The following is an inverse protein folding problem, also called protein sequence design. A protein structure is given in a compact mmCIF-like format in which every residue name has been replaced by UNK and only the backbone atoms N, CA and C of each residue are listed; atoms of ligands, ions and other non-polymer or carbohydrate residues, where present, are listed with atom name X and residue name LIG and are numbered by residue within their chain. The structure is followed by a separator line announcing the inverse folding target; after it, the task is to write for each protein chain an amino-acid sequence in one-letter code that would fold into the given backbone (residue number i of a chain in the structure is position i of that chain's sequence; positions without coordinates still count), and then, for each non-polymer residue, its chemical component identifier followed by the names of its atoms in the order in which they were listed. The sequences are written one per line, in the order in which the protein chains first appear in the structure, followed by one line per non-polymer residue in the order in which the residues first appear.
data_IF_020753594757
#
_entry.id   IF_020753594757
#
_cell.length_a   1.000
_cell.length_b   1.000
_cell.length_c   1.000
_cell.angle_alpha   90.00
_cell.angle_beta   90.00
_cell.angle_gamma   90.00
#
_symmetry.space_group_name_H-M   'P 1'
#
loop_
_entity.id
_entity.type
_entity.pdbx_description
1 polymer ?
#
# COMPACT_ATOMS: atom_id res chain seq x y z
N UNK A 1 -42.83 -47.54 -6.56
CA UNK A 1 -43.35 -46.27 -6.10
C UNK A 1 -42.45 -46.48 -4.83
N UNK A 2 -42.45 -45.60 -3.83
CA UNK A 2 -43.21 -44.69 -2.59
C UNK A 2 -40.88 -45.71 -1.91
N UNK A 3 -40.24 -45.22 -0.95
CA UNK A 3 -39.98 -44.97 0.26
C UNK A 3 -40.30 -45.87 1.27
N UNK A 4 -39.33 -45.67 2.38
CA UNK A 4 -38.32 -44.79 2.84
C UNK A 4 -36.84 -45.40 3.52
N UNK A 5 -36.35 -44.02 3.36
CA UNK A 5 -34.62 -43.89 4.53
C UNK A 5 -35.27 -44.28 5.97
N UNK A 6 -34.08 -45.43 6.36
CA UNK A 6 -33.60 -44.88 7.50
C UNK A 6 -32.30 -46.06 7.94
N UNK A 7 -30.89 -44.85 8.12
CA UNK A 7 -29.56 -45.54 8.36
C UNK A 7 -29.34 -44.43 8.72
N UNK A 8 -28.69 -44.52 10.36
CA UNK A 8 -28.22 -42.46 10.50
C UNK A 8 -27.57 -42.76 12.29
N UNK A 9 -27.15 -43.28 12.77
CA UNK A 9 -26.52 -43.84 13.88
C UNK A 9 -25.36 -44.01 14.32
N UNK A 10 -24.70 -44.20 15.59
CA UNK A 10 -23.37 -44.56 16.73
C UNK A 10 -22.58 -45.00 15.30
N UNK A 11 -21.34 -43.76 15.21
CA UNK A 11 -19.83 -43.94 15.17
C UNK A 11 -19.05 -43.29 14.96
N UNK A 12 -18.33 -42.68 15.53
CA UNK A 12 -17.57 -43.03 17.04
C UNK A 12 -17.24 -41.52 17.79
N UNK A 13 -16.98 -41.96 19.05
CA UNK A 13 -16.40 -41.28 19.86
C UNK A 13 -15.31 -41.44 20.76
N UNK A 14 -14.55 -40.62 21.63
CA UNK A 14 -12.90 -40.75 22.30
C UNK A 14 -11.72 -40.75 21.75
N UNK A 15 -10.92 -40.28 21.27
CA UNK A 15 -9.42 -39.90 21.10
C UNK A 15 -9.24 -38.07 22.14
N UNK A 16 -8.99 -38.20 23.20
CA UNK A 16 -8.58 -37.36 24.19
C UNK A 16 -8.02 -37.96 25.31
N UNK A 17 -7.26 -37.24 25.85
CA UNK A 17 -5.51 -37.28 27.19
C UNK A 17 -5.26 -38.71 26.30
N UNK A 18 -3.57 -38.48 26.65
CA UNK A 18 -2.30 -37.66 27.44
C UNK A 18 -1.21 -38.20 26.89
N UNK A 19 0.07 -37.14 27.31
CA UNK A 19 0.34 -36.12 28.54
C UNK A 19 1.51 -35.04 27.68
N UNK A 20 1.76 -33.79 27.99
CA UNK A 20 2.41 -33.75 29.42
C UNK A 20 3.93 -34.26 29.91
N UNK A 21 5.19 -34.19 29.27
CA UNK A 21 6.40 -34.26 30.02
C UNK A 21 7.57 -33.59 29.13
N UNK A 22 8.75 -33.10 29.48
CA UNK A 22 9.76 -33.08 29.00
C UNK A 22 9.76 -31.69 28.66
N UNK A 23 10.27 -30.40 29.58
CA UNK A 23 11.09 -29.21 29.39
C UNK A 23 12.14 -29.13 30.21
N UNK A 24 13.49 -29.38 29.51
CA UNK A 24 14.97 -29.37 29.93
C UNK A 24 15.87 -28.77 29.11
N UNK A 25 16.01 -27.54 29.34
CA UNK A 25 17.71 -27.26 30.02
C UNK A 25 18.87 -27.15 29.11
N UNK A 26 18.47 -25.75 28.68
CA UNK A 26 19.62 -25.35 28.03
C UNK A 26 20.59 -24.29 28.90
N UNK A 27 21.12 -24.54 29.75
CA UNK A 27 21.82 -23.38 30.69
C UNK A 27 23.51 -23.34 30.42
N UNK A 28 23.62 -21.77 30.15
CA UNK A 28 24.96 -21.31 30.29
C UNK A 28 25.95 -21.88 29.24
N UNK A 29 26.31 -21.02 28.17
CA UNK A 29 28.34 -20.73 28.43
C UNK A 29 28.31 -19.85 26.44
N UNK A 30 28.98 -18.60 26.81
CA UNK A 30 29.56 -17.93 25.82
C UNK A 30 30.21 -16.31 26.72
N UNK A 31 30.77 -16.80 27.45
CA UNK A 31 31.70 -15.39 27.92
C UNK A 31 32.92 -15.88 27.42
N UNK A 32 33.44 -14.74 26.57
CA UNK A 32 34.62 -14.64 26.54
C UNK A 32 35.04 -13.31 25.23
N UNK A 33 36.23 -12.09 25.65
CA UNK A 33 37.04 -12.02 24.61
C UNK A 33 36.34 -10.77 23.57
N UNK A 34 36.00 -9.85 24.41
CA UNK A 34 35.89 -8.32 23.75
C UNK A 34 37.19 -7.61 24.48
N UNK A 35 38.53 -7.68 23.46
CA UNK A 35 40.01 -7.19 24.14
C UNK A 35 39.95 -5.47 23.00
N UNK A 36 40.52 -4.79 23.82
CA UNK A 36 41.00 -3.69 22.91
C UNK A 36 41.69 -3.35 21.94
N UNK A 37 41.04 -2.18 21.10
CA UNK A 37 41.23 -1.46 20.35
C UNK A 37 41.18 0.33 20.30
N UNK A 38 41.90 0.82 20.83
CA UNK A 38 41.72 2.49 20.99
C UNK A 38 42.89 3.54 20.59
N UNK A 39 42.33 3.93 19.60
CA UNK A 39 43.18 5.19 18.75
C UNK A 39 42.26 6.36 18.67
N UNK A 40 42.73 7.50 18.79
CA UNK A 40 41.83 8.75 18.97
C UNK A 40 42.84 9.58 17.79
N UNK A 41 42.08 10.32 16.55
CA UNK A 41 42.58 11.11 15.98
C UNK A 41 42.20 12.51 15.02
N UNK A 42 43.06 13.62 14.93
CA UNK A 42 41.74 14.69 13.78
C UNK A 42 40.92 15.34 14.08
N UNK A 43 41.05 16.29 15.12
CA UNK A 43 40.26 17.27 14.46
C UNK A 43 41.09 18.06 13.20
N UNK A 44 40.01 18.61 12.50
CA UNK A 44 40.40 19.11 11.24
C UNK A 44 39.37 20.43 10.76
N UNK A 45 39.81 21.71 10.82
CA UNK A 45 39.20 23.05 10.31
C UNK A 45 38.01 22.94 10.27
N UNK A 46 37.45 24.46 10.39
CA UNK A 46 36.10 25.10 10.17
C UNK A 46 37.02 25.93 8.28
N UNK A 47 36.49 25.74 7.56
CA UNK A 47 36.19 27.87 7.27
C UNK A 47 35.20 28.13 6.80
N UNK A 48 35.16 29.37 7.17
CA UNK A 48 33.31 30.23 7.22
C UNK A 48 33.67 30.98 5.96
N UNK A 49 32.73 30.95 5.40
CA UNK A 49 32.68 31.43 4.19
C UNK A 49 31.19 32.84 4.42
N UNK A 50 31.52 33.71 4.19
CA UNK A 50 30.33 35.01 4.50
C UNK A 50 30.21 35.64 2.87
N UNK A 51 28.99 36.19 3.10
CA UNK A 51 28.30 37.31 2.57
C UNK A 51 28.01 37.07 0.84
N UNK A 52 27.44 38.27 0.08
CA UNK A 52 26.70 39.16 0.75
C UNK A 52 25.17 38.74 0.50
N UNK A 53 24.44 40.16 1.19
CA UNK A 53 23.63 40.43 1.08
C UNK A 53 22.73 41.29 0.10
N UNK A 54 21.84 40.99 -0.55
CA UNK A 54 20.88 41.87 -1.69
C UNK A 54 19.88 42.81 -1.83
N UNK A 55 19.48 43.84 -0.95
CA UNK A 55 18.49 44.17 -1.05
C UNK A 55 16.79 43.75 -1.64
N UNK A 56 15.60 44.30 -0.40
CA UNK A 56 14.34 43.60 -1.08
C UNK A 56 14.23 45.31 -1.99
N UNK A 57 13.04 45.06 -3.04
CA UNK A 57 12.82 46.12 -3.61
C UNK A 57 10.96 45.88 -3.55
N UNK A 58 10.54 47.55 -3.09
CA UNK A 58 9.26 47.66 -2.85
C UNK A 58 8.80 48.32 -4.16
N UNK A 59 7.38 47.88 -4.09
CA UNK A 59 6.49 48.41 -4.33
C UNK A 59 5.09 48.45 -3.59
N UNK A 60 4.31 48.84 -3.27
CA UNK A 60 2.76 48.59 -2.75
C UNK A 60 1.79 49.02 -3.99
N UNK A 61 0.94 48.01 -4.35
CA UNK A 61 0.11 48.41 -5.47
C UNK A 61 -1.23 48.39 -4.52
N UNK A 62 -1.80 49.76 -5.16
CA UNK A 62 -3.11 50.37 -4.22
C UNK A 62 -4.49 49.75 -4.03
N UNK A 63 -5.18 49.62 -3.07
CA UNK A 63 -6.67 48.85 -3.14
C UNK A 63 -7.49 50.14 -4.49
N UNK A 64 -8.58 49.73 -4.77
CA UNK A 64 -9.72 50.58 -4.43
C UNK A 64 -11.01 49.52 -3.95
N UNK A 65 -10.94 50.32 -2.24
CA UNK A 65 -12.55 49.88 -2.43
C UNK A 65 -13.48 50.60 -3.13
N UNK A 66 -14.43 49.47 -3.17
CA UNK A 66 -15.80 49.71 -4.24
C UNK A 66 -16.91 49.01 -3.39
N UNK A 67 -17.58 49.90 -2.31
CA UNK A 67 -18.69 49.58 -1.77
C UNK A 67 -19.82 49.38 -2.85
N UNK A 68 -19.96 48.17 -3.05
CA UNK A 68 -21.55 47.90 -3.81
C UNK A 68 -22.16 47.63 -3.23
N UNK A 69 -23.49 48.60 -2.99
CA UNK A 69 -24.88 48.36 -2.08
C UNK A 69 -25.64 47.77 -2.73
N UNK A 70 -26.28 46.68 -1.96
CA UNK A 70 -27.11 45.62 -2.51
C UNK A 70 -28.57 46.18 -2.46
N UNK A 71 -29.16 45.98 -4.20
CA UNK A 71 -30.34 45.82 -4.25
C UNK A 71 -31.37 44.41 -3.48
N UNK A 72 -32.13 44.87 -3.33
CA UNK A 72 -33.31 43.51 -2.30
C UNK A 72 -33.95 43.14 -3.46
N UNK A 73 -32.96 41.77 -3.98
CA UNK A 73 -33.76 40.32 -5.39
C UNK A 73 -34.69 39.78 -4.69
N UNK A 74 -35.99 39.42 -5.07
CA UNK A 74 -37.20 39.32 -4.53
C UNK A 74 -36.83 37.67 -3.97
N UNK A 75 -37.35 36.88 -2.81
CA UNK A 75 -37.40 35.82 -1.70
C UNK A 75 -37.76 34.69 -2.95
N UNK A 76 -36.82 34.08 -3.63
CA UNK A 76 -37.46 33.46 -4.89
C UNK A 76 -36.84 31.95 -4.40
N UNK A 77 -37.47 31.38 -3.68
CA UNK A 77 -37.11 29.69 -3.17
C UNK A 77 -37.09 28.92 -4.65
N UNK A 78 -35.94 29.12 -4.89
CA UNK A 78 -34.88 28.47 -5.95
C UNK A 78 -34.65 27.12 -5.40
N UNK A 79 -34.86 25.87 -5.29
CA UNK A 79 -34.50 24.96 -4.80
C UNK A 79 -33.18 25.12 -6.00
N UNK A 80 -32.01 24.72 -5.65
CA UNK A 80 -30.84 24.97 -6.57
C UNK A 80 -30.37 23.38 -6.70
N UNK A 81 -30.82 23.21 -7.54
CA UNK A 81 -30.31 21.74 -7.89
C UNK A 81 -28.66 21.72 -7.80
N UNK A 82 -28.12 21.47 -7.09
CA UNK A 82 -26.81 21.64 -7.43
C UNK A 82 -26.63 20.46 -8.44
N UNK A 83 -25.67 21.24 -9.18
CA UNK A 83 -25.06 20.10 -10.37
C UNK A 83 -24.05 19.39 -9.43
N UNK A 84 -24.28 17.68 -10.51
CA UNK A 84 -23.40 17.46 -9.85
C UNK A 84 -22.43 17.43 -9.98
N UNK A 85 -21.54 17.13 -8.58
CA UNK A 85 -19.93 17.17 -8.34
C UNK A 85 -19.05 17.00 -9.98
N UNK A 86 -18.06 17.45 -10.43
CA UNK A 86 -17.19 16.53 -11.33
C UNK A 86 -16.57 15.52 -10.89
N UNK A 87 -16.62 14.36 -11.40
CA UNK A 87 -15.75 13.78 -11.04
C UNK A 87 -14.38 13.74 -10.52
N UNK A 88 -13.59 13.13 -9.65
CA UNK A 88 -12.84 12.97 -9.25
C UNK A 88 -11.44 13.18 -10.39
N UNK A 89 -10.81 13.46 -10.54
CA UNK A 89 -9.47 13.62 -11.85
C UNK A 89 -8.98 12.35 -11.53
N UNK A 90 -8.63 11.67 -12.76
CA UNK A 90 -8.02 10.32 -13.01
C UNK A 90 -6.14 10.62 -12.41
N UNK A 91 -5.96 9.60 -11.69
CA UNK A 91 -5.21 9.40 -10.73
C UNK A 91 -3.78 9.38 -11.89
N UNK A 92 -3.04 10.37 -11.96
CA UNK A 92 -1.87 10.53 -12.93
C UNK A 92 -0.64 9.55 -12.13
N UNK A 93 0.26 8.60 -13.10
CA UNK A 93 1.34 7.85 -12.38
C UNK A 93 2.34 8.34 -13.56
N UNK A 94 3.45 9.77 -12.39
CA UNK A 94 4.37 10.32 -13.17
C UNK A 94 6.01 9.49 -13.15
N UNK A 95 5.86 8.66 -12.25
CA UNK A 95 7.02 8.03 -12.63
C UNK A 95 7.94 6.76 -13.25
N UNK A 96 7.03 6.28 -14.12
CA UNK A 96 7.44 4.44 -14.88
C UNK A 96 7.79 4.27 -15.94
N UNK A 97 8.06 5.73 -16.38
CA UNK A 97 8.29 5.57 -18.08
C UNK A 97 9.47 4.98 -18.71
N UNK A 98 10.65 5.76 -17.67
CA UNK A 98 11.65 5.22 -17.83
C UNK A 98 12.35 3.85 -16.78
N UNK A 99 11.61 3.26 -16.60
CA UNK A 99 11.50 2.14 -15.89
C UNK A 99 11.18 1.29 -17.24
N UNK A 100 10.11 1.33 -17.34
CA UNK A 100 9.34 0.49 -18.61
C UNK A 100 10.36 0.61 -19.92
N UNK A 101 10.89 1.60 -20.10
CA UNK A 101 11.78 1.36 -21.50
C UNK A 101 13.29 0.82 -20.97
N UNK A 102 13.46 0.93 -20.03
CA UNK A 102 14.70 -0.06 -19.54
C UNK A 102 14.54 -1.38 -19.46
N UNK A 103 13.42 -1.95 -19.02
CA UNK A 103 12.93 -3.31 -18.45
C UNK A 103 12.79 -3.69 -19.80
N UNK A 104 11.52 -3.57 -20.76
CA UNK A 104 10.40 -4.06 -21.89
C UNK A 104 12.06 -4.29 -22.96
N UNK A 105 12.74 -3.30 -23.19
CA UNK A 105 13.62 -3.69 -24.30
C UNK A 105 14.74 -5.06 -23.99
N UNK A 106 14.83 -5.41 -22.98
CA UNK A 106 15.22 -6.95 -22.71
C UNK A 106 14.28 -8.42 -23.15
N UNK A 107 12.92 -8.35 -22.75
CA UNK A 107 11.98 -9.33 -22.72
C UNK A 107 10.98 -9.27 -23.80
N UNK A 108 10.73 -7.92 -24.95
CA UNK A 108 9.98 -7.67 -25.61
C UNK A 108 9.93 -8.29 -27.15
N UNK A 109 11.39 -8.65 -27.10
CA UNK A 109 11.79 -9.26 -28.60
C UNK A 109 11.45 -10.96 -28.78
N UNK A 110 11.60 -11.19 -28.12
CA UNK A 110 11.39 -13.04 -27.94
C UNK A 110 10.18 -13.65 -27.41
N UNK A 111 9.73 -13.39 -26.43
CA UNK A 111 8.16 -14.00 -25.62
C UNK A 111 6.83 -13.33 -26.78
N UNK A 112 6.22 -14.64 -26.66
CA UNK A 112 4.65 -14.44 -26.84
C UNK A 112 3.65 -13.51 -26.49
N UNK A 113 2.88 -12.87 -26.88
CA UNK A 113 2.11 -11.64 -26.16
C UNK A 113 0.92 -12.72 -25.47
N UNK A 114 1.78 -13.24 -24.51
CA UNK A 114 0.86 -14.16 -23.41
C UNK A 114 1.49 -13.14 -21.82
N UNK A 115 -0.14 -13.07 -21.44
CA UNK A 115 0.32 -12.56 -19.52
C UNK A 115 -0.26 -13.48 -18.75
N UNK A 116 0.50 -13.80 -18.26
CA UNK A 116 0.50 -15.06 -17.16
C UNK A 116 0.09 -13.84 -15.60
N UNK A 117 -0.83 -14.21 -15.48
CA UNK A 117 -1.31 -13.50 -14.57
C UNK A 117 -1.51 -14.24 -12.52
N UNK A 118 -0.76 -15.49 -12.33
CA UNK A 118 -1.18 -16.13 -11.44
C UNK A 118 -1.26 -15.45 -10.01
N UNK A 119 -0.23 -14.28 -9.76
CA UNK A 119 -0.53 -13.67 -8.71
C UNK A 119 -0.52 -12.33 -8.64
N UNK A 120 -1.90 -11.89 -8.19
CA UNK A 120 -2.73 -10.91 -7.86
C UNK A 120 -2.84 -10.79 -6.55
N UNK A 121 -2.44 -9.66 -5.80
CA UNK A 121 -2.76 -9.89 -4.22
C UNK A 121 -2.80 -7.95 -4.04
N UNK A 122 -3.75 -8.17 -3.04
CA UNK A 122 -3.97 -6.56 -2.28
C UNK A 122 -3.08 -6.93 -1.05
N UNK A 123 -2.44 -5.69 -0.71
CA UNK A 123 -1.70 -5.10 0.35
C UNK A 123 -2.83 -4.00 1.51
N UNK A 124 -3.15 -4.24 2.77
CA UNK A 124 -4.14 -3.60 3.21
C UNK A 124 -2.80 -2.81 4.65
N UNK A 125 -2.67 -1.51 4.38
CA UNK A 125 -1.96 -0.94 5.56
C UNK A 125 -2.63 -1.10 7.04
N UNK A 126 -2.82 -2.32 8.21
CA UNK A 126 -3.51 -2.35 9.44
C UNK A 126 -2.96 -1.22 10.47
N UNK A 127 -1.60 -0.91 10.61
CA UNK A 127 -0.88 -0.10 11.21
C UNK A 127 -0.16 0.93 10.37
N UNK A 128 -0.84 2.26 10.17
CA UNK A 128 0.58 3.09 9.47
C UNK A 128 0.67 4.46 10.68
N UNK A 129 1.98 4.87 10.57
CA UNK A 129 2.65 5.67 11.35
C UNK A 129 3.03 7.23 10.65
N UNK A 130 1.91 7.60 11.13
CA UNK A 130 1.89 9.04 10.87
C UNK A 130 2.86 9.96 11.32
N UNK A 131 3.56 10.70 10.59
CA UNK A 131 4.94 11.73 11.54
C UNK A 131 4.11 12.92 11.40
N UNK A 132 4.40 13.62 12.36
CA UNK A 132 3.86 15.34 12.08
C UNK A 132 4.75 15.73 12.23
N UNK A 133 5.44 16.47 11.81
CA UNK A 133 6.96 17.96 11.73
C UNK A 133 6.28 19.07 12.20
N UNK A 134 5.88 19.14 13.56
CA UNK A 134 4.71 20.25 13.39
C UNK A 134 5.21 20.96 14.44
N UNK A 135 5.44 22.25 14.69
CA UNK A 135 6.18 22.88 16.08
C UNK A 135 7.08 24.39 15.76
N UNK A 136 6.68 25.26 16.49
CA UNK A 136 7.62 26.62 15.84
C UNK A 136 8.80 26.59 15.89
N UNK A 137 10.00 25.40 16.07
CA UNK A 137 10.98 24.86 16.22
C UNK A 137 11.58 24.88 15.09
N UNK A 138 10.73 23.65 14.18
CA UNK A 138 10.67 22.44 13.75
C UNK A 138 11.43 21.19 13.82
N UNK A 139 11.96 21.22 15.47
CA UNK A 139 12.72 20.44 15.41
C UNK A 139 12.37 19.38 16.40
N UNK A 140 10.71 19.03 16.89
CA UNK A 140 10.40 18.13 17.08
C UNK A 140 9.55 17.56 16.34
N UNK A 141 9.81 16.27 15.89
CA UNK A 141 8.90 14.90 15.29
C UNK A 141 8.52 14.19 16.00
N UNK A 142 7.26 14.24 16.38
CA UNK A 142 6.23 13.35 17.04
C UNK A 142 5.40 12.34 15.85
N UNK A 143 5.13 11.50 16.14
CA UNK A 143 4.60 10.19 15.68
C UNK A 143 3.89 9.28 16.21
N UNK A 144 2.44 9.20 15.69
CA UNK A 144 0.99 8.62 16.59
C UNK A 144 1.28 7.22 15.25
N UNK A 145 0.93 6.26 16.01
CA UNK A 145 0.14 4.98 15.15
C UNK A 145 -1.23 5.06 14.87
N UNK A 146 -2.00 4.64 13.69
CA UNK A 146 -3.23 4.97 13.22
C UNK A 146 -3.21 3.61 13.01
N UNK A 147 -4.12 3.15 13.50
CA UNK A 147 -5.08 1.71 13.22
C UNK A 147 -6.17 1.81 12.08
N UNK A 148 -5.93 0.75 11.25
CA UNK A 148 -7.10 0.81 10.65
C UNK A 148 -7.38 -0.58 10.18
N UNK A 149 -9.08 -1.08 10.53
CA UNK A 149 -9.53 -2.13 10.25
C UNK A 149 -9.81 -2.63 9.38
N UNK A 150 -9.99 -4.06 8.60
CA UNK A 150 -10.11 -4.65 8.01
C UNK A 150 -11.38 -5.36 7.17
N UNK A 151 -12.09 -5.07 6.21
CA UNK A 151 -12.96 -5.79 5.38
C UNK A 151 -12.46 -6.55 4.39
N UNK A 152 -12.51 -7.80 4.65
CA UNK A 152 -11.79 -8.97 3.85
C UNK A 152 -12.47 -8.86 2.58
N UNK A 153 -14.17 -9.18 2.61
CA UNK A 153 -14.76 -9.50 1.77
C UNK A 153 -15.23 -8.18 0.97
N UNK A 154 -14.86 -7.08 0.80
CA UNK A 154 -14.34 -5.76 0.21
C UNK A 154 -13.01 -6.05 -0.56
N UNK A 155 -12.38 -6.10 0.45
CA UNK A 155 -11.12 -6.23 -0.19
C UNK A 155 -10.63 -7.75 -1.30
N UNK A 156 -11.14 -8.44 -0.65
CA UNK A 156 -11.41 -9.73 -1.72
C UNK A 156 -12.33 -9.41 -3.16
N UNK A 157 -13.48 -8.16 -3.21
CA UNK A 157 -13.94 -7.75 -4.28
C UNK A 157 -13.41 -7.31 -5.15
N UNK A 158 -12.57 -6.23 -4.71
CA UNK A 158 -11.48 -5.59 -5.01
C UNK A 158 -10.40 -6.63 -5.89
N UNK A 159 -9.79 -6.96 -5.44
CA UNK A 159 -8.86 -7.97 -5.54
C UNK A 159 -9.33 -9.05 -7.39
N UNK A 160 -10.44 -9.57 -6.96
CA UNK A 160 -10.72 -10.14 -8.26
C UNK A 160 -11.12 -9.10 -9.49
N UNK A 161 -11.82 -7.74 -9.05
CA UNK A 161 -12.19 -7.18 -9.97
C UNK A 161 -10.94 -6.42 -11.45
N UNK A 162 -10.08 -6.03 -9.86
CA UNK A 162 -8.88 -5.64 -10.71
C UNK A 162 -7.91 -6.71 -10.99
N UNK A 163 -7.80 -7.80 -11.05
CA UNK A 163 -7.75 -9.30 -12.04
C UNK A 163 -8.20 -9.06 -13.22
N UNK A 164 -9.49 -8.90 -13.00
CA UNK A 164 -10.00 -9.61 -14.22
C UNK A 164 -9.90 -8.13 -15.52
N UNK A 165 -10.25 -6.90 -14.56
CA UNK A 165 -9.93 -5.82 -15.44
C UNK A 165 -8.45 -5.50 -16.33
N UNK A 166 -7.44 -6.08 -15.57
CA UNK A 166 -5.89 -6.70 -15.76
C UNK A 166 -6.16 -7.32 -17.14
N UNK A 167 -6.84 -8.46 -16.83
CA UNK A 167 -6.76 -9.44 -17.97
C UNK A 167 -7.56 -9.21 -19.20
N UNK A 168 -8.87 -8.58 -19.05
CA UNK A 168 -9.58 -7.67 -20.39
C UNK A 168 -8.79 -6.64 -20.93
N UNK A 169 -8.11 -6.27 -20.37
CA UNK A 169 -6.60 -4.75 -20.59
C UNK A 169 -6.01 -5.71 -21.89
N UNK A 170 -5.12 -6.26 -21.38
CA UNK A 170 -3.95 -7.39 -22.08
C UNK A 170 -5.03 -7.89 -23.30
N UNK A 171 -5.77 -8.78 -23.20
CA UNK A 171 -6.96 -9.14 -24.15
C UNK A 171 -7.45 -8.48 -25.40
N UNK A 172 -7.57 -6.62 -24.98
CA UNK A 172 -7.87 -5.83 -25.55
C UNK A 172 -6.71 -4.91 -26.46
N UNK A 173 -5.35 -4.80 -25.80
CA UNK A 173 -4.41 -4.76 -26.51
C UNK A 173 -3.88 -6.06 -27.43
N UNK A 174 -4.56 -6.86 -27.63
CA UNK A 174 -4.29 -7.81 -28.36
C UNK A 174 -3.03 -8.90 -27.90
N UNK A 175 -3.28 -9.33 -26.38
CA UNK A 175 -2.34 -10.46 -26.01
C UNK A 175 -3.19 -11.34 -25.33
N UNK A 176 -2.64 -12.71 -25.19
CA UNK A 176 -3.52 -14.07 -24.75
C UNK A 176 -3.53 -13.42 -22.68
N UNK A 177 -4.38 -13.86 -22.09
CA UNK A 177 -4.40 -13.58 -20.90
C UNK A 177 -4.20 -14.32 -19.86
N UNK A 178 -3.89 -15.34 -18.78
CA UNK A 178 -4.25 -16.59 -18.19
C UNK A 178 -3.85 -16.25 -16.65
N UNK A 179 -4.74 -16.56 -16.16
CA UNK A 179 -5.05 -15.73 -14.75
C UNK A 179 -4.94 -17.07 -13.68
N UNK A 180 -4.54 -16.65 -11.78
CA UNK A 180 -4.88 -18.19 -11.52
C UNK A 180 -5.31 -19.46 -11.40
N UNK A 181 -7.07 -18.95 -12.21
CA UNK A 181 -7.84 -19.97 -12.20
C UNK A 181 -7.66 -20.96 -13.21
N UNK A 182 -6.79 -20.65 -14.52
CA UNK A 182 -6.48 -21.21 -15.80
C UNK A 182 -4.88 -22.12 -15.19
N UNK A 183 -4.30 -21.88 -14.28
CA UNK A 183 -3.24 -22.64 -13.84
C UNK A 183 -3.70 -23.74 -12.60
N UNK A 184 -5.27 -23.91 -12.45
CA UNK A 184 -5.85 -25.28 -11.69
C UNK A 184 -4.43 -25.96 -10.59
N UNK A 185 -4.10 -25.30 -9.77
CA UNK A 185 -3.25 -25.62 -8.57
C UNK A 185 -2.20 -26.02 -9.36
N UNK A 186 -1.52 -26.16 -10.30
CA UNK A 186 0.03 -25.91 -10.93
C UNK A 186 0.88 -25.00 -10.59
N UNK A 187 0.31 -24.28 -10.06
CA UNK A 187 1.52 -23.01 -9.49
C UNK A 187 2.88 -23.18 -8.62
N UNK A 188 3.97 -23.00 -8.69
CA UNK A 188 4.91 -23.36 -7.72
C UNK A 188 4.63 -23.27 -6.65
N UNK A 189 5.45 -24.47 -5.74
CA UNK A 189 5.12 -23.74 -4.29
C UNK A 189 6.46 -23.05 -3.70
N UNK A 190 5.97 -21.90 -3.61
CA UNK A 190 6.21 -20.62 -2.49
C UNK A 190 6.21 -20.39 -1.50
N UNK A 191 7.07 -20.08 -0.80
CA UNK A 191 6.83 -19.46 0.75
C UNK A 191 5.63 -18.67 1.12
N UNK A 192 4.57 -19.23 1.71
CA UNK A 192 3.56 -18.63 2.08
C UNK A 192 3.21 -17.51 3.24
N UNK A 193 2.61 -16.23 3.31
CA UNK A 193 2.47 -15.66 4.60
C UNK A 193 2.03 -16.53 5.82
N UNK A 194 2.03 -16.36 7.07
CA UNK A 194 1.16 -17.16 7.63
C UNK A 194 0.05 -16.52 8.64
N UNK A 195 -1.43 -16.71 8.40
CA UNK A 195 -2.11 -16.47 8.92
C UNK A 195 -1.98 -15.88 10.32
N UNK A 196 -2.15 -14.11 10.63
CA UNK A 196 -1.81 -14.10 12.05
C UNK A 196 -2.89 -14.37 12.45
N UNK A 197 -2.85 -14.19 14.41
CA UNK A 197 -4.02 -15.33 15.19
C UNK A 197 -5.04 -14.51 15.81
N UNK A 198 -5.17 -13.00 15.68
CA UNK A 198 -5.94 -12.29 16.16
C UNK A 198 -7.36 -12.07 14.80
N UNK A 199 -6.04 -11.26 13.80
CA UNK A 199 -7.02 -10.88 12.44
C UNK A 199 -7.38 -12.25 11.38
N UNK A 200 -7.01 -12.99 11.65
CA UNK A 200 -7.42 -14.49 10.67
C UNK A 200 -6.56 -14.41 9.46
N UNK A 201 -6.27 -13.50 8.93
CA UNK A 201 -5.58 -12.75 7.77
C UNK A 201 -4.08 -13.54 8.10
N UNK A 202 -3.35 -13.14 6.50
CA UNK A 202 -2.19 -12.99 6.18
C UNK A 202 -1.71 -12.19 6.34
N UNK A 203 -0.43 -11.75 7.19
CA UNK A 203 0.26 -10.29 7.87
C UNK A 203 1.40 -10.49 6.92
N UNK A 204 2.10 -9.40 6.38
CA UNK A 204 3.61 -9.01 6.83
C UNK A 204 4.02 -7.75 7.25
N UNK A 205 5.48 -8.25 7.84
CA UNK A 205 5.54 -6.99 9.12
C UNK A 205 6.68 -6.00 7.59
N UNK A 206 6.20 -4.90 7.54
CA UNK A 206 7.19 -3.74 6.43
C UNK A 206 7.58 -2.54 6.94
N UNK A 207 9.59 -2.97 6.85
CA UNK A 207 10.34 -1.88 7.32
C UNK A 207 9.96 -0.97 6.27
N UNK A 208 10.20 0.38 6.41
CA UNK A 208 10.08 1.87 5.85
C UNK A 208 10.73 2.96 6.45
N UNK A 209 12.08 2.76 6.34
CA UNK A 209 13.09 3.60 7.23
C UNK A 209 13.10 3.15 8.42
N UNK A 210 12.89 3.79 9.36
CA UNK A 210 12.97 3.76 11.05
C UNK A 210 11.89 3.29 11.44
N UNK A 211 10.67 2.48 11.13
CA UNK A 211 9.56 2.11 11.38
C UNK A 211 8.96 0.90 10.50
N UNK A 212 8.31 -0.02 11.42
CA UNK A 212 7.25 -0.63 10.71
C UNK A 212 6.56 -0.44 10.81
N UNK A 213 6.07 -0.80 9.79
CA UNK A 213 4.36 -1.38 9.09
C UNK A 213 3.80 -2.71 9.22
N UNK A 214 2.57 -2.64 10.22
CA UNK A 214 2.11 -4.01 9.88
C UNK A 214 0.75 -4.25 8.31
N UNK A 215 1.07 -5.04 7.38
CA UNK A 215 0.12 -5.14 6.38
C UNK A 215 -0.35 -6.30 6.44
N UNK A 216 -2.14 -6.49 6.36
CA UNK A 216 -2.47 -7.54 5.59
C UNK A 216 -2.39 -7.86 4.47
N UNK A 217 -2.15 -8.93 3.80
CA UNK A 217 -2.29 -9.80 2.54
C UNK A 217 -3.53 -10.92 2.13
N UNK A 218 -3.95 -9.98 1.20
CA UNK A 218 -5.12 -10.67 0.39
C UNK A 218 -4.46 -11.56 -1.16
N UNK A 219 -4.71 -12.96 -1.17
CA UNK A 219 -4.65 -13.07 -2.91
C UNK A 219 -6.26 -13.21 -3.65
N UNK A 220 -6.27 -13.42 -4.30
CA UNK A 220 -6.96 -13.85 -5.60
C UNK A 220 -7.75 -15.43 -5.23
N UNK A 221 -9.17 -15.51 -5.30
CA UNK A 221 -9.12 -16.91 -4.59
C UNK A 221 -9.00 -18.38 -5.03
N UNK A 222 -8.83 -18.85 -4.43
CA UNK A 222 -7.88 -20.64 -4.38
C UNK A 222 -6.35 -20.15 -4.33
N UNK A 223 -5.87 -18.63 -4.46
CA UNK A 223 -4.26 -18.51 -3.92
C UNK A 223 -4.36 -18.15 -2.82
N UNK A 224 -3.28 -18.78 -2.16
CA UNK A 224 -2.36 -18.25 -0.88
C UNK A 224 -1.52 -17.17 -0.82
N UNK A 225 -2.04 -16.47 -0.10
CA UNK A 225 -1.22 -14.98 -0.01
C UNK A 225 0.56 -15.50 -0.21
N UNK A 226 1.42 -14.83 -1.19
CA UNK A 226 2.74 -15.41 -0.92
C UNK A 226 3.66 -14.15 -0.71
N UNK A 227 5.03 -14.66 0.16
CA UNK A 227 5.67 -13.93 0.87
C UNK A 227 6.89 -13.16 -0.54
N UNK A 228 6.27 -11.65 -0.47
CA UNK A 228 6.79 -10.95 -1.71
C UNK A 228 8.62 -10.28 -1.36
N UNK A 229 9.05 -10.95 -0.18
CA UNK A 229 10.28 -10.60 0.53
C UNK A 229 10.84 -12.58 0.39
N UNK A 230 10.59 -13.38 0.27
CA UNK A 230 11.36 -14.38 0.25
C UNK A 230 11.87 -14.53 -1.18
N UNK A 231 13.21 -14.51 -1.17
CA UNK A 231 14.03 -14.76 -2.19
C UNK A 231 14.28 -16.34 -3.07
N UNK A 232 13.81 -17.23 -2.06
CA UNK A 232 13.55 -18.24 -2.88
C UNK A 232 11.80 -18.29 -3.40
N UNK A 233 11.04 -17.42 -3.89
CA UNK A 233 10.18 -17.18 -4.24
C UNK A 233 10.36 -16.87 -5.71
N UNK A 234 11.19 -16.19 -5.78
CA UNK A 234 11.98 -15.84 -7.70
C UNK A 234 12.32 -16.78 -8.24
N UNK A 235 13.13 -17.52 -7.60
CA UNK A 235 13.44 -19.05 -8.04
C UNK A 235 12.81 -20.13 -8.55
N UNK A 236 11.73 -19.80 -7.29
CA UNK A 236 10.33 -21.49 -7.61
C UNK A 236 9.80 -20.57 -9.10
N UNK A 237 9.18 -19.64 -9.27
CA UNK A 237 8.42 -18.77 -10.51
C UNK A 237 10.08 -18.75 -11.19
N UNK A 238 10.73 -18.45 -11.44
CA UNK A 238 11.68 -18.84 -12.46
C UNK A 238 12.01 -20.17 -13.33
N UNK A 239 11.83 -21.57 -12.17
CA UNK A 239 12.19 -23.01 -12.50
C UNK A 239 10.41 -23.25 -13.20
N UNK A 240 9.28 -22.50 -12.48
CA UNK A 240 8.20 -22.98 -12.76
C UNK A 240 7.45 -22.52 -14.74
N UNK A 241 8.36 -21.12 -14.77
CA UNK A 241 8.07 -20.23 -15.87
C UNK A 241 9.04 -21.03 -17.26
N UNK A 242 9.90 -21.80 -16.63
CA UNK A 242 11.30 -22.42 -17.77
C UNK A 242 10.13 -22.86 -18.92
N UNK A 243 10.26 -22.66 -19.92
CA UNK A 243 9.60 -23.39 -21.31
C UNK A 243 7.87 -23.31 -21.36
N UNK A 244 7.73 -22.19 -20.47
CA UNK A 244 6.23 -21.40 -21.11
C UNK A 244 6.64 -20.35 -21.81
N UNK A 245 5.59 -19.80 -23.06
CA UNK A 245 6.11 -18.36 -23.32
C UNK A 245 5.29 -17.82 -22.84
N UNK A 246 5.66 -16.07 -22.94
CA UNK A 246 4.91 -14.67 -22.36
C UNK A 246 5.93 -14.49 -21.14
N UNK A 247 5.14 -13.23 -20.50
CA UNK A 247 5.36 -12.40 -19.52
C UNK A 247 4.33 -13.03 -17.99
N UNK A 248 5.29 -13.38 -17.36
CA UNK A 248 4.79 -13.80 -16.12
C UNK A 248 4.75 -12.01 -14.97
N UNK A 249 3.61 -11.62 -14.65
CA UNK A 249 3.38 -10.30 -13.98
C UNK A 249 2.64 -10.86 -12.93
N UNK A 250 3.66 -10.87 -11.47
CA UNK A 250 3.04 -10.71 -10.26
C UNK A 250 3.17 -9.41 -9.77
N UNK A 251 1.26 -8.87 -9.74
CA UNK A 251 0.96 -7.58 -9.44
C UNK A 251 0.39 -7.47 -7.95
N UNK A 252 0.76 -6.40 -7.46
CA UNK A 252 0.45 -6.09 -6.00
C UNK A 252 0.15 -4.79 -5.71
N UNK A 253 -1.62 -4.32 -5.56
CA UNK A 253 -1.98 -3.18 -5.32
C UNK A 253 -1.59 -3.27 -3.33
N UNK A 254 -0.93 -1.73 -2.84
CA UNK A 254 -0.85 -1.54 -1.74
C UNK A 254 -1.42 -0.53 -1.22
N UNK A 255 -2.58 -0.48 -0.51
CA UNK A 255 -3.20 0.90 0.01
C UNK A 255 -3.07 1.08 1.24
N UNK A 256 -3.25 2.36 2.11
CA UNK A 256 -3.07 2.57 3.18
C UNK A 256 -4.19 3.52 3.57
N UNK A 257 -4.84 3.34 4.41
CA UNK A 257 -6.21 4.54 5.02
C UNK A 257 -5.72 5.16 6.32
N UNK A 258 -6.31 6.31 6.48
CA UNK A 258 -6.06 7.31 7.84
C UNK A 258 -4.80 7.83 7.38
N UNK A 259 -3.55 7.42 6.08
CA UNK A 259 -2.76 8.59 5.73
C UNK A 259 -2.96 10.10 5.07
N UNK A 260 -4.04 10.48 6.53
CA UNK A 260 -3.28 12.31 6.28
C UNK A 260 -2.20 12.89 5.27
N UNK A 261 -2.35 13.79 4.48
CA UNK A 261 -1.47 14.12 3.65
C UNK A 261 -0.63 15.37 4.62
N UNK A 262 0.30 16.27 4.38
CA UNK A 262 1.01 17.05 5.09
C UNK A 262 0.00 18.23 5.32
N UNK A 263 -1.30 17.69 5.79
CA UNK A 263 -2.13 18.94 6.78
C UNK A 263 -0.98 19.56 7.47
N UNK A 264 -1.23 20.87 7.78
CA UNK A 264 -0.84 22.03 8.62
C UNK A 264 -1.31 21.21 9.80
N UNK A 265 -0.72 20.66 11.04
CA UNK A 265 -1.37 19.50 11.93
C UNK A 265 -2.20 20.35 13.14
N UNK A 266 -2.24 21.91 12.91
CA UNK A 266 -2.51 22.83 14.12
C UNK A 266 -4.60 22.56 13.99
N UNK A 267 -4.94 21.66 13.10
CA UNK A 267 -6.41 21.69 12.41
C UNK A 267 -7.13 20.11 13.03
N UNK A 268 -6.14 19.33 13.58
CA UNK A 268 -6.34 18.03 14.54
C UNK A 268 -7.34 17.79 15.48
N UNK A 269 -9.03 18.22 15.03
CA UNK A 269 -9.67 18.34 16.20
C UNK A 269 -9.76 16.48 16.81
N UNK A 270 -10.90 16.35 17.14
CA UNK A 270 -11.56 14.91 18.18
C UNK A 270 -11.68 13.88 16.92
N UNK A 271 -12.31 14.24 15.85
CA UNK A 271 -12.21 14.21 14.40
C UNK A 271 -11.83 14.54 13.21
N UNK A 272 -11.02 13.69 12.45
CA UNK A 272 -10.51 14.00 10.95
C UNK A 272 -10.45 13.30 9.80
N UNK A 273 -11.23 13.83 8.81
CA UNK A 273 -11.02 13.33 7.41
C UNK A 273 -9.84 12.05 6.98
N UNK A 274 -9.36 11.07 7.41
CA UNK A 274 -8.90 10.10 7.14
C UNK A 274 -8.56 9.71 5.63
N UNK A 275 -7.24 9.88 4.71
CA UNK A 275 -7.09 10.37 3.08
C UNK A 275 -6.96 8.40 3.33
N UNK A 276 -6.90 7.94 1.93
CA UNK A 276 -6.55 7.24 0.90
C UNK A 276 -5.39 6.89 0.21
N UNK A 277 -4.14 6.44 0.78
CA UNK A 277 -2.83 6.21 -0.28
C UNK A 277 -3.03 4.96 -0.83
N UNK A 278 -2.62 5.36 -2.16
CA UNK A 278 -2.16 4.03 -3.00
C UNK A 278 -0.65 4.02 -3.97
N UNK A 279 -0.35 2.74 -3.95
CA UNK A 279 1.00 2.42 -4.62
C UNK A 279 0.47 1.03 -4.98
N UNK A 280 1.16 0.70 -6.31
CA UNK A 280 1.35 -0.41 -7.28
C UNK A 280 2.54 -1.33 -7.30
N UNK A 281 2.92 -2.12 -7.68
CA UNK A 281 4.55 -3.14 -8.07
C UNK A 281 3.95 -4.09 -9.39
N UNK A 282 5.05 -4.11 -9.91
CA UNK A 282 4.50 -5.50 -11.58
C UNK A 282 6.01 -5.79 -11.19
N UNK A 283 6.06 -6.98 -10.70
CA UNK A 283 7.39 -7.76 -10.98
C UNK A 283 7.19 -8.70 -12.40
N UNK A 284 8.48 -8.46 -12.98
CA UNK A 284 8.09 -9.39 -14.76
C UNK A 284 8.87 -9.99 -14.95
N UNK A 285 8.81 -11.37 -15.27
CA UNK A 285 9.60 -12.27 -15.84
C UNK A 285 9.04 -13.06 -17.14
N UNK A 286 10.16 -12.49 -17.93
CA UNK A 286 10.53 -13.52 -19.26
C UNK A 286 10.64 -15.21 -19.03
N UNK A 287 9.22 -15.77 -19.75
CA UNK A 287 9.23 -17.32 -19.85
C UNK A 287 10.12 -18.01 -20.56
N UNK A 288 10.52 -17.66 -21.67
CA UNK A 288 11.69 -18.51 -22.05
C UNK A 288 13.05 -17.79 -21.87
N UNK A 289 12.99 -16.58 -21.27
CA UNK A 289 14.31 -15.95 -21.43
C UNK A 289 14.76 -16.58 -19.78
N UNK A 290 13.71 -16.64 -18.90
CA UNK A 290 14.37 -16.75 -17.57
C UNK A 290 15.14 -15.51 -16.91
N UNK A 291 14.43 -14.24 -17.56
CA UNK A 291 15.16 -13.01 -17.11
C UNK A 291 14.25 -12.61 -15.88
N UNK A 292 15.21 -11.67 -15.37
CA UNK A 292 14.14 -11.63 -14.13
C UNK A 292 13.86 -9.97 -14.26
N UNK A 293 13.10 -8.88 -14.06
CA UNK A 293 12.57 -8.04 -14.15
C UNK A 293 11.61 -7.29 -12.84
N UNK A 294 11.67 -5.97 -12.92
CA UNK A 294 10.66 -5.29 -11.67
C UNK A 294 9.91 -3.87 -12.41
N UNK A 295 8.98 -3.60 -12.38
CA UNK A 295 8.31 -2.73 -12.66
C UNK A 295 8.12 -1.99 -11.38
N UNK A 296 8.69 -1.14 -10.84
CA UNK A 296 8.27 -0.53 -9.36
C UNK A 296 7.90 0.90 -9.66
N UNK A 297 6.47 0.36 -10.48
CA UNK A 297 5.82 1.75 -10.18
C UNK A 297 5.28 1.95 -8.93
N UNK A 298 6.62 2.58 -8.44
CA UNK A 298 5.76 3.42 -6.77
C UNK A 298 5.60 4.94 -7.54
N UNK A 299 4.47 5.03 -7.46
CA UNK A 299 4.39 6.49 -6.71
C UNK A 299 4.64 7.05 -5.66
N UNK A 300 5.81 7.84 -5.35
CA UNK A 300 5.87 8.26 -3.83
C UNK A 300 4.04 8.65 -3.80
N UNK A 301 3.09 7.56 -2.89
CA UNK A 301 2.40 6.90 -3.18
C UNK A 301 1.12 8.18 -2.94
N UNK A 302 0.26 8.11 -3.89
CA UNK A 302 -0.78 8.85 -4.49
C UNK A 302 -2.14 8.90 -3.61
N UNK A 303 -2.08 9.91 -2.96
CA UNK A 303 -3.36 10.37 -1.98
C UNK A 303 -4.73 10.13 -3.45
N UNK A 304 -5.16 9.01 -3.46
CA UNK A 304 -6.42 8.79 -4.21
C UNK A 304 -7.70 9.54 -3.92
N UNK A 305 -8.05 9.43 -2.42
CA UNK A 305 -8.99 10.28 -1.93
C UNK A 305 -8.47 11.25 -0.45
N UNK A 306 -9.27 12.58 -0.47
CA UNK A 306 -8.58 12.66 0.92
C UNK A 306 -9.15 12.34 2.05
N UNK A 307 -10.24 11.66 1.91
CA UNK A 307 -11.41 11.44 2.87
C UNK A 307 -12.17 9.87 2.22
N UNK A 308 -11.71 8.84 3.08
CA UNK A 308 -12.19 7.63 3.15
C UNK A 308 -12.86 7.60 4.39
N UNK A 309 -13.08 7.76 5.45
CA UNK A 309 -13.53 7.53 6.58
C UNK A 309 -12.96 8.40 7.35
N UNK A 310 -13.62 8.13 9.26
CA UNK A 310 -13.56 9.06 9.90
C UNK A 310 -12.28 8.55 10.99
N UNK A 311 -11.01 9.48 10.61
CA UNK A 311 -9.91 9.35 12.33
C UNK A 311 -10.63 9.66 13.73
N UNK A 312 -10.65 8.65 14.66
CA UNK A 312 -10.82 8.74 15.98
C UNK A 312 -10.02 8.53 17.29
N UNK A 313 -9.80 9.14 18.04
CA UNK A 313 -8.48 9.07 18.81
C UNK A 313 -9.28 7.32 20.04
N UNK A 314 -7.99 6.81 20.36
CA UNK A 314 -8.47 5.56 20.58
C UNK A 314 -9.46 5.68 22.25
N UNK A 315 -10.06 4.50 22.42
CA UNK A 315 -10.80 5.61 23.78
C UNK A 315 -10.13 4.91 24.79
N UNK A 316 -9.83 5.39 25.89
CA UNK A 316 -8.74 4.85 27.24
C UNK A 316 -7.59 5.89 26.92
N UNK A 317 -6.93 6.66 25.89
CA UNK A 317 -6.01 7.40 25.55
C UNK A 317 -6.35 8.24 27.00
N UNK A 318 -5.16 8.80 27.71
CA UNK A 318 -4.99 9.17 29.29
C UNK A 318 -5.01 10.82 28.75
N UNK A 319 -4.62 11.08 27.54
CA UNK A 319 -4.20 12.92 27.57
C UNK A 319 -5.46 13.61 27.44
N UNK A 320 -5.96 14.31 28.25
CA UNK A 320 -6.91 14.65 27.74
C UNK A 320 -6.73 15.78 26.73
N UNK A 321 -7.59 16.20 26.02
CA UNK A 321 -7.52 17.82 24.51
C UNK A 321 -6.51 18.76 24.85
N UNK A 322 -6.52 19.17 25.97
CA UNK A 322 -5.39 19.95 26.51
C UNK A 322 -4.17 19.41 26.89
N UNK A 323 -3.53 18.40 27.15
CA UNK A 323 -2.97 17.79 27.48
C UNK A 323 -2.24 17.18 26.29
N UNK A 324 -2.64 16.54 25.41
CA UNK A 324 -2.73 16.68 24.05
C UNK A 324 -1.55 17.27 23.11
N UNK A 325 -2.90 18.46 23.19
CA UNK A 325 -1.86 19.79 22.61
C UNK A 325 -0.87 20.27 23.24
N UNK A 326 -0.31 20.45 24.49
CA UNK A 326 1.13 20.52 25.36
C UNK A 326 1.96 19.56 25.17
N UNK A 327 1.53 17.87 25.35
CA UNK A 327 2.60 17.11 24.59
C UNK A 327 2.90 17.56 23.35
N UNK A 328 2.18 17.45 22.81
CA UNK A 328 2.55 18.11 21.25
C UNK A 328 3.01 19.61 21.16
N UNK A 329 2.74 20.76 21.61
CA UNK A 329 3.84 21.79 21.60
C UNK A 329 5.10 21.83 22.29
N UNK A 330 4.93 21.03 23.51
CA UNK A 330 6.34 20.99 24.34
C UNK A 330 7.31 20.17 23.81
N UNK A 331 6.84 18.62 22.83
CA UNK A 331 8.04 17.74 22.32
C UNK A 331 8.02 16.57 22.98
N UNK A 332 7.04 16.73 24.70
CA UNK A 332 7.68 16.15 25.89
C UNK A 332 6.78 14.43 25.68
N UNK A 333 6.54 13.89 24.16
CA UNK A 333 5.79 12.61 24.32
C UNK A 333 6.51 11.80 24.40
N UNK A 334 6.16 11.03 25.54
CA UNK A 334 6.08 9.64 26.28
C UNK A 334 6.20 8.28 25.47
N UNK A 335 6.41 6.93 25.44
CA UNK A 335 6.07 6.10 24.44
C UNK A 335 4.95 5.68 24.48
N UNK A 336 3.63 6.60 24.64
CA UNK A 336 2.15 5.88 24.43
C UNK A 336 2.11 6.29 22.16
N UNK A 337 2.69 5.01 21.98
CA UNK A 337 2.16 4.75 20.05
C UNK A 337 0.85 4.75 20.32
N UNK A 338 0.05 4.00 20.36
CA UNK A 338 -1.74 4.16 20.26
C UNK A 338 -1.98 5.48 20.29
N UNK A 339 -2.57 6.02 18.73
CA UNK A 339 -3.10 7.22 18.62
C UNK A 339 -4.14 7.13 18.25
N UNK A 340 -4.91 7.04 17.23
CA UNK A 340 -5.96 6.82 16.43
C UNK A 340 -6.66 4.95 15.54
N UNK A 341 -7.68 5.35 15.39
CA UNK A 341 -8.06 4.56 14.40
C UNK A 341 -8.80 5.49 13.62
N UNK A 342 -8.65 4.40 12.52
CA UNK A 342 -9.84 4.95 11.53
C UNK A 342 -10.85 3.90 11.08
N UNK A 343 -12.40 4.57 10.73
CA UNK A 343 -13.67 4.02 10.65
C UNK A 343 -13.48 4.20 8.98
N UNK A 344 -13.30 3.51 8.09
CA UNK A 344 -13.39 3.38 6.86
C UNK A 344 -14.77 3.37 6.25
N UNK A 345 -15.21 4.53 5.56
CA UNK A 345 -16.20 4.31 4.53
C UNK A 345 -15.92 3.08 3.38
N UNK A 346 -16.02 1.58 3.78
CA UNK A 346 -15.84 0.57 2.53
C UNK A 346 -16.38 0.45 1.92
N UNK A 347 -17.25 1.48 1.25
CA UNK A 347 -18.10 1.48 -0.19
C UNK A 347 -17.72 2.35 -0.64
N UNK A 348 -16.89 3.60 -0.25
CA UNK A 348 -15.91 4.46 -1.07
C UNK A 348 -14.57 3.89 -0.85
N UNK A 349 -14.08 3.61 -0.34
CA UNK A 349 -12.74 2.69 0.00
C UNK A 349 -12.70 1.59 -1.52
N UNK A 350 -13.87 0.86 -1.44
CA UNK A 350 -13.69 0.08 -2.94
C UNK A 350 -14.33 1.10 -4.36
N UNK A 351 -14.59 1.94 -3.98
CA UNK A 351 -14.95 2.95 -5.24
C UNK A 351 -13.89 3.39 -5.46
N UNK A 352 -12.61 3.91 -4.61
CA UNK A 352 -11.87 4.16 -4.97
C UNK A 352 -10.36 3.47 -5.25
N UNK A 353 -10.33 2.38 -4.45
CA UNK A 353 -9.53 0.77 -5.04
C UNK A 353 -9.56 0.74 -6.21
N UNK A 354 -10.96 0.55 -6.68
CA UNK A 354 -11.06 0.09 -8.22
C UNK A 354 -10.83 1.31 -8.91
N UNK A 355 -11.09 2.64 -9.12
CA UNK A 355 -10.59 3.99 -9.99
C UNK A 355 -9.20 3.82 -9.82
N UNK A 356 -8.04 3.58 -8.84
CA UNK A 356 -6.73 3.86 -8.60
C UNK A 356 -6.20 2.72 -9.50
N UNK A 357 -6.88 1.16 -8.92
CA UNK A 357 -6.04 0.08 -9.60
C UNK A 357 -6.25 -0.21 -11.21
N UNK A 358 -7.66 0.52 -11.55
CA UNK A 358 -7.91 0.07 -13.29
C UNK A 358 -7.31 1.10 -13.93
N UNK A 359 -6.61 2.47 -12.96
CA UNK A 359 -6.16 3.41 -14.23
C UNK A 359 -4.28 2.93 -13.87
N UNK A 360 -4.05 2.30 -13.01
CA UNK A 360 -2.85 1.74 -12.59
C UNK A 360 -2.73 0.75 -14.00
N UNK A 361 -3.84 -0.56 -14.13
CA UNK A 361 -3.98 -1.17 -14.84
C UNK A 361 -4.16 -0.67 -16.54
N UNK A 362 -4.40 0.51 -16.77
CA UNK A 362 -4.15 1.22 -18.37
C UNK A 362 -3.14 1.50 -18.69
N UNK A 363 -2.52 2.59 -17.90
CA UNK A 363 -1.39 2.55 -18.39
C UNK A 363 -0.20 1.81 -18.16
N UNK A 364 -0.16 0.70 -17.12
CA UNK A 364 0.38 -0.92 -17.20
C UNK A 364 0.27 -1.52 -18.38
N UNK A 365 -0.97 -2.01 -19.17
CA UNK A 365 -0.76 -2.31 -20.39
C UNK A 365 -0.73 -1.60 -21.52
N UNK A 366 -0.89 -0.22 -21.40
CA UNK A 366 -0.67 0.55 -22.53
C UNK A 366 0.95 0.87 -22.81
N UNK A 367 1.87 0.95 -21.61
CA UNK A 367 3.44 0.97 -21.84
C UNK A 367 4.09 -0.34 -22.22
N UNK A 368 3.23 -1.23 -21.62
CA UNK A 368 3.94 -3.30 -22.12
C UNK A 368 3.77 -2.98 -23.58
N UNK A 369 2.38 -2.57 -24.36
CA UNK A 369 2.20 -2.34 -25.58
C UNK A 369 2.17 -1.69 -26.58
N UNK A 370 3.12 -0.71 -26.28
CA UNK A 370 3.96 0.30 -26.47
C UNK A 370 5.28 -0.17 -26.52
N UNK A 371 5.73 -0.87 -25.92
CA UNK A 371 6.95 -1.56 -25.72
C UNK A 371 7.54 -2.62 -26.74
N UNK A 372 6.06 -3.31 -26.97
CA UNK A 372 6.02 -4.29 -27.77
C UNK A 372 5.74 -4.07 -29.54
N UNK A 373 5.89 -2.66 -29.74
CA UNK A 373 6.01 -2.00 -31.17
C UNK A 373 7.43 -1.59 -31.93
N UNK A 374 8.28 -1.56 -30.78
CA UNK A 374 9.72 -0.57 -31.05
C UNK A 374 10.59 -1.81 -31.33
N UNK A 375 10.69 -2.71 -31.33
CA UNK A 375 12.00 -3.95 -31.89
C UNK A 375 12.12 -4.32 -33.09
N UNK A 376 11.13 -4.16 -33.77
CA UNK A 376 10.96 -4.69 -35.28
C UNK A 376 11.68 -4.18 -36.30
N UNK A 377 12.76 -3.31 -36.53
CA UNK A 377 13.40 -2.87 -37.42
C UNK A 377 14.69 -2.39 -37.47
N UNK A 378 15.53 -3.43 -36.91
CA UNK A 378 16.80 -3.48 -36.94
C UNK A 378 17.50 -4.59 -37.27
#
# INVERSE_FOLDING_TARGET
MKTSVMAGLVLAAASACTAVAAQEDVTNHSEEAIAAAADPIAEVAAETIAEPSAEPVTEPIAEPVTESIAEPVPDTAAVAATAPAPPPPEPVFSNPARQFQVQLGRYFTREERVALLPTVQIQWALRNKVTATGGVFRKHRSSKEVFAPIDSDVLQRVLVQLQDDLAARFQAAGWGAQTAADFAGSLPDVRRLANDRELGVPTMRVKLGDYDQDWAVLSVPGVQPVDSRAIGNGMAWNRWLKGKAGINLSVTYSFAAGTVGETNSRMLGTEAAGGLWFSARADLIGASTGAWGNINVVPEGLVVADDVGTLSEIAGSRASTAENVIRFIGGMGGSDRQGYTIEPDWARVETEMLRAGRAFNAELVARLAAGAGTGGSR
#
